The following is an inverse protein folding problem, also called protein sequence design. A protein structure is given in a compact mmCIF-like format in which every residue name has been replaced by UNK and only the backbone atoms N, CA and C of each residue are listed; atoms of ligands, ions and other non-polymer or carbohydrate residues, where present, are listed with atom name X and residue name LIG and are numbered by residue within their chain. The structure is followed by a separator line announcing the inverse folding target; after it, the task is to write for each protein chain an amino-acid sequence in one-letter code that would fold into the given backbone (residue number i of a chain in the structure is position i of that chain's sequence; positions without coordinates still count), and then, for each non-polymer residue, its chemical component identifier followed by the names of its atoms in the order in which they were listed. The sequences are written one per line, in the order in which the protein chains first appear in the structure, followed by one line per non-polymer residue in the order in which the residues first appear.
data_IF_856592558698
#
_entry.id   IF_856592558698
#
_cell.length_a   1.000
_cell.length_b   1.000
_cell.length_c   1.000
_cell.angle_alpha   90.00
_cell.angle_beta   90.00
_cell.angle_gamma   90.00
#
_symmetry.space_group_name_H-M   'P 1'
#
loop_
_entity.id
_entity.type
_entity.pdbx_description
1 polymer ?
#
# COMPACT_ATOMS: atom_id res chain seq x y z
N UNK A 1 -10.46 27.09 -5.70
CA UNK A 1 -9.77 26.91 -4.37
C UNK A 1 -10.45 26.33 -3.64
N UNK A 2 -10.94 24.93 -3.13
CA UNK A 2 -11.65 24.56 -2.21
C UNK A 2 -10.95 24.27 -0.79
N UNK A 3 -11.68 25.42 0.04
CA UNK A 3 -11.16 25.75 1.11
C UNK A 3 -11.73 24.09 2.08
N UNK A 4 -10.81 23.49 2.09
CA UNK A 4 -10.70 22.20 3.22
C UNK A 4 -11.06 22.23 4.71
N UNK A 5 -11.88 22.26 5.23
CA UNK A 5 -12.52 22.46 6.37
C UNK A 5 -11.31 21.76 6.98
N UNK A 6 -10.32 21.78 7.39
CA UNK A 6 -9.67 21.42 8.58
C UNK A 6 -10.38 20.88 9.84
N UNK A 7 -11.21 19.67 10.08
CA UNK A 7 -11.52 19.42 11.74
C UNK A 7 -10.38 19.03 12.38
N UNK A 8 -10.35 19.22 13.60
CA UNK A 8 -9.83 19.15 14.68
C UNK A 8 -10.04 17.78 15.23
N UNK A 9 -8.82 16.55 14.74
CA UNK A 9 -9.51 14.96 15.25
C UNK A 9 -9.10 14.69 16.91
N UNK A 10 -9.79 14.44 17.00
CA UNK A 10 -9.88 14.05 18.54
C UNK A 10 -9.10 12.54 18.50
N UNK A 11 -7.78 12.65 19.20
CA UNK A 11 -7.55 11.10 19.37
C UNK A 11 -6.57 11.30 21.14
N UNK A 12 -6.79 9.70 21.82
CA UNK A 12 -6.76 9.87 22.90
C UNK A 12 -5.07 10.44 23.23
N UNK A 13 -4.93 10.60 24.38
CA UNK A 13 -3.69 11.32 25.19
C UNK A 13 -2.35 10.06 24.63
N UNK A 14 -3.06 8.89 24.71
CA UNK A 14 -1.95 7.54 24.43
C UNK A 14 -1.52 7.87 23.15
N UNK A 15 -2.28 7.71 22.22
CA UNK A 15 -1.71 7.47 20.64
C UNK A 15 -1.20 8.73 20.29
N UNK A 16 -1.50 10.37 20.94
CA UNK A 16 -1.19 11.30 20.70
C UNK A 16 0.56 11.12 21.15
N UNK A 17 0.89 10.72 22.33
CA UNK A 17 2.29 10.45 22.87
C UNK A 17 2.95 9.76 21.66
N UNK A 18 2.58 8.65 21.86
CA UNK A 18 2.91 7.62 20.78
C UNK A 18 3.43 8.25 19.26
N UNK A 19 2.43 8.90 18.58
CA UNK A 19 2.43 9.45 17.17
C UNK A 19 3.86 10.81 17.30
N UNK A 20 3.68 11.44 19.03
CA UNK A 20 4.69 12.60 19.10
C UNK A 20 6.04 11.55 18.58
N UNK A 21 6.34 10.79 19.26
CA UNK A 21 7.41 10.34 19.66
C UNK A 21 8.25 9.70 18.13
N UNK A 22 7.26 8.99 17.54
CA UNK A 22 7.63 8.86 15.85
C UNK A 22 7.91 9.66 15.12
N UNK A 23 7.04 10.94 15.24
CA UNK A 23 7.32 11.73 14.59
C UNK A 23 8.70 12.80 14.85
N UNK A 24 9.22 13.07 15.96
CA UNK A 24 10.66 13.21 16.69
C UNK A 24 11.68 12.06 15.95
N UNK A 25 11.45 10.90 16.36
CA UNK A 25 12.48 10.27 15.62
C UNK A 25 12.97 10.45 14.07
N UNK A 26 11.85 10.73 13.34
CA UNK A 26 11.78 11.12 11.44
C UNK A 26 12.63 12.54 11.31
N UNK A 27 12.17 13.15 12.22
CA UNK A 27 12.23 14.76 12.53
C UNK A 27 11.17 15.38 11.81
N UNK A 28 10.18 14.89 11.54
CA UNK A 28 8.73 15.93 11.34
C UNK A 28 8.12 16.39 12.35
N UNK A 29 6.76 16.94 12.34
CA UNK A 29 6.33 17.64 13.19
C UNK A 29 5.12 16.27 12.95
N UNK A 30 4.57 16.59 15.02
CA UNK A 30 3.40 15.49 14.71
C UNK A 30 2.16 15.98 13.93
N UNK A 31 1.93 17.18 13.66
CA UNK A 31 0.54 17.29 12.22
C UNK A 31 1.13 16.68 11.08
N UNK A 32 2.56 16.99 10.40
CA UNK A 32 2.89 16.22 9.10
C UNK A 32 3.36 14.51 9.00
N UNK A 33 3.30 14.17 10.33
CA UNK A 33 3.70 12.77 10.45
C UNK A 33 2.09 12.15 10.32
N UNK A 34 0.93 12.43 11.26
CA UNK A 34 -0.42 12.32 11.15
C UNK A 34 -0.79 12.10 9.69
N UNK A 35 -0.46 13.22 8.94
CA UNK A 35 -0.99 13.92 8.00
C UNK A 35 -0.44 12.12 6.80
N UNK A 36 0.93 12.07 6.60
CA UNK A 36 1.62 10.81 6.38
C UNK A 36 1.27 9.73 6.39
N UNK A 37 0.70 9.50 7.52
CA UNK A 37 0.34 7.96 8.50
C UNK A 37 -1.23 7.98 7.74
N UNK A 38 -1.78 8.62 7.80
CA UNK A 38 -3.31 8.96 7.50
C UNK A 38 -3.07 8.87 5.44
N UNK A 39 -2.46 9.36 4.88
CA UNK A 39 -2.53 9.18 3.26
C UNK A 39 -2.13 7.79 3.47
N UNK A 40 -0.70 7.30 4.00
CA UNK A 40 -0.19 5.97 3.91
C UNK A 40 -1.69 4.78 4.15
N UNK A 41 -2.43 5.14 5.04
CA UNK A 41 -3.62 4.16 5.42
C UNK A 41 -4.80 4.53 3.99
N UNK A 42 -4.86 5.68 4.06
CA UNK A 42 -5.89 5.52 2.44
C UNK A 42 -5.47 4.46 1.54
N UNK A 43 -4.08 5.10 1.12
CA UNK A 43 -3.79 3.98 -0.30
C UNK A 43 -3.65 2.45 -0.08
N UNK A 44 -2.91 2.25 1.20
CA UNK A 44 -3.32 0.69 2.15
C UNK A 44 -4.89 0.11 1.67
N UNK A 45 -6.15 1.19 2.07
CA UNK A 45 -7.25 0.94 2.00
C UNK A 45 -7.94 0.50 0.99
N UNK A 46 -7.72 1.15 -0.18
CA UNK A 46 -7.92 1.52 -1.25
C UNK A 46 -7.48 0.17 -2.32
N UNK A 47 -5.77 -0.04 -1.73
CA UNK A 47 -5.33 -1.50 -2.39
C UNK A 47 -5.96 -2.38 -1.80
N UNK A 48 -6.15 -2.89 -0.44
CA UNK A 48 -6.67 -3.94 0.29
C UNK A 48 -7.88 -4.09 -0.44
N UNK A 49 -9.24 -3.15 -1.40
CA UNK A 49 -10.23 -3.31 -1.78
C UNK A 49 -10.09 -3.79 -3.04
N UNK A 50 -8.91 -3.23 -4.17
CA UNK A 50 -8.66 -3.93 -5.18
C UNK A 50 -8.31 -5.39 -5.05
N UNK A 51 -6.92 -5.80 -4.18
CA UNK A 51 -6.63 -7.35 -4.16
C UNK A 51 -7.77 -7.72 -3.48
N UNK A 52 -8.84 -7.37 -2.44
CA UNK A 52 -9.79 -8.77 -2.42
C UNK A 52 -10.83 -9.09 -3.00
N UNK A 53 -10.70 -8.44 -4.09
CA UNK A 53 -11.60 -8.47 -5.37
C UNK A 53 -10.55 -9.37 -6.40
N UNK A 54 -9.58 -8.93 -6.29
CA UNK A 54 -8.81 -10.29 -7.37
C UNK A 54 -8.56 -11.12 -6.62
N UNK A 55 -8.57 -10.83 -5.44
CA UNK A 55 -8.14 -12.47 -4.88
C UNK A 55 -9.87 -13.37 -5.14
N UNK A 56 -10.94 -12.72 -4.71
CA UNK A 56 -12.66 -13.38 -5.15
C UNK A 56 -12.31 -14.24 -6.53
N UNK A 57 -11.89 -13.00 -7.63
CA UNK A 57 -12.02 -13.88 -9.08
C UNK A 57 -11.06 -14.75 -9.24
N UNK A 58 -9.82 -14.89 -8.74
CA UNK A 58 -9.16 -15.51 -9.04
C UNK A 58 -8.89 -17.02 -7.85
N UNK A 59 -10.27 -17.08 -7.07
CA UNK A 59 -10.99 -17.87 -6.11
C UNK A 59 -12.59 -18.66 -7.58
N UNK A 60 -13.17 -17.75 -7.59
CA UNK A 60 -14.06 -18.31 -8.77
C UNK A 60 -13.20 -18.77 -9.72
N UNK A 61 -12.34 -17.98 -10.46
CA UNK A 61 -11.56 -19.18 -11.60
C UNK A 61 -11.58 -20.69 -11.14
N UNK A 62 -10.67 -20.54 -10.46
CA UNK A 62 -9.79 -21.74 -9.51
C UNK A 62 -11.38 -22.76 -9.43
N UNK A 63 -12.38 -22.27 -8.69
CA UNK A 63 -13.55 -23.24 -8.77
C UNK A 63 -14.56 -23.62 -9.95
N UNK A 64 -13.81 -22.95 -11.20
CA UNK A 64 -14.57 -23.11 -12.71
C UNK A 64 -13.68 -24.15 -13.33
N UNK A 65 -12.31 -23.91 -13.16
CA UNK A 65 -11.14 -24.64 -13.98
C UNK A 65 -10.45 -25.78 -13.67
N UNK A 66 -10.53 -25.68 -12.02
CA UNK A 66 -9.44 -26.59 -11.31
C UNK A 66 -8.09 -26.16 -11.44
N UNK A 67 -7.67 -25.07 -11.84
CA UNK A 67 -6.29 -24.80 -12.93
C UNK A 67 -5.61 -23.32 -11.56
N UNK A 68 -4.56 -24.07 -11.20
CA UNK A 68 -3.43 -22.77 -10.67
C UNK A 68 -2.53 -22.88 -11.29
N UNK A 69 -2.05 -21.33 -10.98
CA UNK A 69 -0.65 -20.67 -11.60
C UNK A 69 0.23 -21.20 -10.69
N UNK A 70 1.11 -22.32 -10.72
CA UNK A 70 2.45 -22.43 -9.95
C UNK A 70 3.05 -21.35 -9.50
N UNK A 71 3.28 -21.07 -8.60
CA UNK A 71 4.34 -20.09 -7.95
C UNK A 71 5.60 -19.78 -8.82
N UNK A 72 6.41 -20.81 -9.26
CA UNK A 72 7.57 -20.94 -9.82
C UNK A 72 7.41 -20.60 -11.51
N UNK A 73 5.87 -20.68 -11.89
CA UNK A 73 5.76 -19.64 -13.33
C UNK A 73 6.11 -18.53 -13.49
N UNK A 74 5.19 -17.59 -11.82
CA UNK A 74 5.31 -16.84 -12.23
C UNK A 74 6.24 -15.64 -11.48
N UNK A 75 7.29 -16.59 -10.70
CA UNK A 75 8.53 -16.36 -10.66
C UNK A 75 9.97 -16.26 -11.38
N UNK A 76 9.77 -16.98 -12.23
CA UNK A 76 10.21 -17.36 -13.47
C UNK A 76 9.98 -15.84 -14.47
N UNK A 77 8.88 -15.81 -14.51
CA UNK A 77 8.37 -14.64 -15.42
C UNK A 77 8.86 -13.40 -15.03
N UNK A 78 8.58 -13.16 -13.63
CA UNK A 78 8.80 -11.96 -13.35
C UNK A 78 10.44 -11.54 -13.47
N UNK A 79 11.41 -12.67 -13.39
CA UNK A 79 12.73 -12.72 -13.56
C UNK A 79 13.02 -12.62 -15.27
N UNK A 80 12.52 -13.27 -15.79
CA UNK A 80 12.43 -12.31 -17.58
C UNK A 80 12.20 -11.11 -17.46
N UNK A 81 11.16 -10.77 -16.94
CA UNK A 81 11.04 -9.28 -16.88
C UNK A 81 11.95 -8.09 -16.29
N UNK A 82 12.65 -8.91 -15.39
CA UNK A 82 13.55 -8.39 -14.27
C UNK A 82 14.80 -7.87 -15.92
N UNK A 83 15.17 -8.69 -16.45
CA UNK A 83 16.11 -8.72 -16.94
C UNK A 83 15.74 -7.91 -18.21
N UNK A 84 14.94 -8.45 -18.94
CA UNK A 84 14.46 -7.35 -20.12
C UNK A 84 14.39 -5.75 -19.78
N UNK A 85 14.03 -5.85 -18.60
CA UNK A 85 14.34 -4.36 -18.30
C UNK A 85 15.89 -3.74 -17.79
N UNK A 86 16.85 -4.66 -17.52
CA UNK A 86 17.88 -4.34 -17.42
C UNK A 86 18.60 -3.70 -18.55
N UNK A 87 18.32 -4.93 -19.51
CA UNK A 87 18.68 -4.92 -20.92
C UNK A 87 18.15 -3.50 -21.71
N UNK A 88 16.48 -2.67 -21.39
CA UNK A 88 16.03 -1.63 -21.75
C UNK A 88 16.71 -0.71 -21.46
N UNK A 89 17.42 -0.55 -20.59
CA UNK A 89 18.65 1.09 -20.26
C UNK A 89 19.47 0.64 -20.86
N UNK A 90 19.36 2.11 -21.61
CA UNK A 90 20.68 3.06 -22.32
C UNK A 90 21.25 3.33 -21.42
N UNK A 91 22.58 2.91 -21.27
CA UNK A 91 23.66 3.73 -20.34
C UNK A 91 23.81 5.40 -20.75
#
# INVERSE_FOLDING_TARGET
MSNEKKQPLAIDAQLTQRLSVLAERQGASLADFAEDVLREHAEQAERALAEDVEDAERWQRYLVTGTVVPVESVRGRLLELADTAVEAKPR
#
